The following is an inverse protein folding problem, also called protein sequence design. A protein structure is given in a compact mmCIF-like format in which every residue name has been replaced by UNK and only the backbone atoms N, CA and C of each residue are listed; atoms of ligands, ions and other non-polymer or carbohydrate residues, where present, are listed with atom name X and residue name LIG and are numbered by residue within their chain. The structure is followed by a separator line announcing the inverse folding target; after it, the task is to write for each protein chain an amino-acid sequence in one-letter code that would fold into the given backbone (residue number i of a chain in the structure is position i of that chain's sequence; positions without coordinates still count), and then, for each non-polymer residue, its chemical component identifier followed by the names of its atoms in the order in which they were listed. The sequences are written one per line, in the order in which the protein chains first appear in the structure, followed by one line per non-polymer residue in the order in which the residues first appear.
data_IF_568378069181
#
_entry.id   IF_568378069181
#
_cell.length_a   1.000
_cell.length_b   1.000
_cell.length_c   1.000
_cell.angle_alpha   90.00
_cell.angle_beta   90.00
_cell.angle_gamma   90.00
#
_symmetry.space_group_name_H-M   'P 1'
#
loop_
_entity.id
_entity.type
_entity.pdbx_description
1 polymer ?
#
# COMPACT_ATOMS: atom_id res chain seq x y z
N UNK A 1 -15.68 16.23 -16.40
CA UNK A 1 -14.61 16.38 -16.95
C UNK A 1 -14.13 15.27 -16.07
N UNK A 2 -13.88 15.11 -14.43
CA UNK A 2 -12.74 13.73 -14.10
C UNK A 2 -13.15 12.69 -14.79
N UNK A 3 -14.89 12.08 -14.74
CA UNK A 3 -15.11 10.70 -16.01
C UNK A 3 -13.95 10.31 -17.57
N UNK A 4 -14.33 11.74 -17.88
CA UNK A 4 -13.43 11.90 -19.11
C UNK A 4 -12.35 11.83 -19.11
N UNK A 5 -11.12 11.86 -17.90
CA UNK A 5 -9.96 11.66 -17.83
C UNK A 5 -9.57 10.25 -17.46
N UNK A 6 -10.49 9.80 -16.69
CA UNK A 6 -10.56 8.18 -16.32
C UNK A 6 -10.89 7.70 -17.24
N UNK A 7 -11.73 7.95 -18.47
CA UNK A 7 -12.13 6.81 -19.63
C UNK A 7 -10.38 7.08 -21.11
N UNK A 8 -9.73 8.44 -20.62
CA UNK A 8 -8.51 8.21 -21.49
C UNK A 8 -8.10 7.68 -21.07
N UNK A 9 -7.70 7.79 -19.21
CA UNK A 9 -6.57 7.32 -18.80
C UNK A 9 -6.97 5.58 -18.97
N UNK A 10 -8.03 5.10 -19.09
CA UNK A 10 -8.30 3.55 -18.80
C UNK A 10 -8.01 3.10 -20.59
N UNK A 11 -8.06 3.84 -21.47
CA UNK A 11 -7.75 3.86 -22.94
C UNK A 11 -6.33 3.66 -23.07
N UNK A 12 -5.80 4.87 -22.32
CA UNK A 12 -4.05 4.80 -22.61
C UNK A 12 -3.68 3.39 -21.53
N UNK A 13 -3.94 2.62 -20.42
CA UNK A 13 -3.97 1.88 -19.83
C UNK A 13 -3.97 0.29 -20.96
N UNK A 14 -4.98 0.77 -21.19
CA UNK A 14 -5.62 -0.65 -22.51
C UNK A 14 -4.20 -0.75 -23.57
N UNK A 15 -3.96 0.35 -23.92
CA UNK A 15 -3.28 0.70 -25.26
C UNK A 15 -1.71 0.37 -24.46
N UNK A 16 -1.12 0.62 -23.81
CA UNK A 16 0.19 0.29 -22.72
C UNK A 16 0.42 -0.82 -22.30
N UNK A 17 -0.91 -1.51 -21.78
CA UNK A 17 -0.59 -3.00 -21.18
C UNK A 17 -0.05 -4.05 -22.53
N UNK A 18 -0.30 -3.59 -24.19
CA UNK A 18 0.36 -4.54 -24.87
C UNK A 18 2.06 -4.61 -24.74
N UNK A 19 2.72 -3.31 -24.02
CA UNK A 19 4.08 -3.49 -24.23
C UNK A 19 4.74 -3.47 -22.58
N UNK A 20 3.63 -3.57 -21.81
CA UNK A 20 4.08 -3.17 -20.46
C UNK A 20 4.01 -4.22 -19.79
N UNK A 21 4.58 -5.29 -18.93
CA UNK A 21 4.04 -6.55 -18.41
C UNK A 21 3.51 -5.78 -17.25
N UNK A 22 3.88 -5.33 -16.69
CA UNK A 22 3.15 -4.92 -15.34
C UNK A 22 1.69 -3.77 -15.47
N UNK A 23 1.66 -3.24 -16.74
CA UNK A 23 0.35 -2.80 -16.70
C UNK A 23 -0.64 -3.66 -17.25
N UNK A 24 0.05 -4.70 -17.95
CA UNK A 24 -0.67 -5.78 -18.55
C UNK A 24 -1.52 -6.64 -17.25
N UNK A 25 -0.97 -6.92 -16.53
CA UNK A 25 -0.76 -7.72 -15.14
C UNK A 25 -2.12 -6.87 -14.52
N UNK A 26 -2.05 -5.66 -14.30
CA UNK A 26 -2.69 -4.99 -14.03
C UNK A 26 -3.99 -5.17 -14.69
N UNK A 27 -4.28 -4.66 -15.98
CA UNK A 27 -5.35 -5.03 -16.96
C UNK A 27 -6.61 -5.94 -16.66
N UNK A 28 -5.39 -7.15 -16.95
CA UNK A 28 -6.00 -8.20 -16.61
C UNK A 28 -6.78 -8.78 -15.10
N UNK A 29 -5.93 -8.69 -14.08
CA UNK A 29 -6.11 -8.76 -12.53
C UNK A 29 -7.52 -7.58 -12.54
N UNK A 30 -7.51 -6.81 -13.09
CA UNK A 30 -8.90 -5.65 -13.06
C UNK A 30 -9.78 -6.65 -13.42
N UNK A 31 -10.23 -6.93 -14.31
CA UNK A 31 -11.21 -7.59 -15.23
C UNK A 31 -11.74 -8.73 -14.54
N UNK A 32 -10.44 -9.42 -14.00
CA UNK A 32 -10.50 -10.73 -13.07
C UNK A 32 -11.28 -10.72 -11.71
N UNK A 33 -11.54 -9.05 -11.22
CA UNK A 33 -11.91 -9.09 -10.25
C UNK A 33 -13.64 -9.09 -9.79
N UNK A 34 -14.41 -9.09 -10.96
CA UNK A 34 -15.76 -9.14 -10.87
C UNK A 34 -16.08 -10.81 -10.44
N UNK A 35 -14.85 -11.65 -11.08
CA UNK A 35 -15.21 -12.78 -10.97
C UNK A 35 -14.92 -13.35 -9.91
N UNK A 36 -13.64 -12.75 -9.26
CA UNK A 36 -13.29 -12.84 -7.73
C UNK A 36 -14.22 -12.92 -6.96
N UNK A 37 -14.77 -11.89 -7.32
CA UNK A 37 -15.87 -11.03 -6.45
C UNK A 37 -17.23 -12.16 -5.80
N UNK A 38 -17.67 -12.35 -7.81
CA UNK A 38 -19.08 -13.26 -7.46
C UNK A 38 -18.83 -14.58 -6.67
N UNK A 39 -17.73 -15.18 -7.30
CA UNK A 39 -17.47 -16.68 -6.69
C UNK A 39 -17.10 -16.37 -4.58
N UNK A 40 -16.52 -15.37 -4.20
CA UNK A 40 -15.77 -15.20 -2.66
C UNK A 40 -17.05 -14.61 -1.77
N UNK A 41 -17.71 -13.71 -2.67
CA UNK A 41 -18.37 -12.83 -1.62
C UNK A 41 -20.00 -13.78 -1.12
N UNK A 42 -19.49 -13.78 -0.17
CA UNK A 42 -21.27 -14.41 0.82
C UNK A 42 -21.76 -12.90 0.74
N UNK A 43 -22.88 -13.06 0.59
CA UNK A 43 -24.03 -12.20 0.67
C UNK A 43 -24.61 -11.79 1.97
N UNK A 44 -24.52 -12.86 3.30
CA UNK A 44 -25.10 -12.70 4.50
C UNK A 44 -23.84 -12.32 5.19
N UNK A 45 -22.59 -11.64 4.63
CA UNK A 45 -21.38 -11.66 5.42
C UNK A 45 -21.33 -10.00 5.61
N UNK A 46 -20.65 -9.70 6.69
CA UNK A 46 -20.41 -7.97 6.83
C UNK A 46 -18.99 -8.10 6.73
N UNK A 47 -18.95 -7.07 5.61
CA UNK A 47 -17.50 -6.36 5.16
C UNK A 47 -16.82 -5.22 5.24
N UNK A 48 -15.64 -5.78 6.09
CA UNK A 48 -14.62 -4.64 5.77
C UNK A 48 -13.51 -4.28 4.99
N UNK A 49 -14.18 -2.74 4.11
CA UNK A 49 -13.01 -3.03 2.91
C UNK A 49 -11.75 -2.22 3.23
N UNK A 50 -11.09 -3.09 2.70
CA UNK A 50 -9.14 -2.12 2.70
C UNK A 50 -8.69 -1.92 1.37
N UNK A 51 -8.64 -0.72 1.09
CA UNK A 51 -7.51 -0.44 -0.07
C UNK A 51 -6.13 0.04 0.51
N UNK A 52 -5.31 -0.82 -0.46
CA UNK A 52 -3.71 -0.01 -0.28
C UNK A 52 -3.39 -0.31 -2.04
N UNK A 53 -2.65 0.79 -2.37
CA UNK A 53 -2.74 1.04 -3.69
C UNK A 53 -1.36 0.44 -3.95
N UNK A 54 -0.15 0.17 -3.19
CA UNK A 54 1.19 -0.76 -3.01
C UNK A 54 1.14 -1.73 -2.24
N UNK A 55 2.23 -2.40 -1.87
CA UNK A 55 2.77 -3.19 -0.94
C UNK A 55 3.31 -2.17 0.38
N UNK A 56 3.83 -1.26 0.03
CA UNK A 56 4.24 -0.22 1.02
C UNK A 56 3.12 0.17 1.98
N UNK A 57 1.90 0.43 1.26
CA UNK A 57 0.62 0.92 1.82
C UNK A 57 -0.31 -0.16 2.41
N UNK A 58 -0.20 -1.41 2.00
CA UNK A 58 -0.76 -2.48 2.43
C UNK A 58 0.08 -2.77 4.20
N UNK A 59 1.86 -2.71 4.35
CA UNK A 59 2.17 -3.02 4.96
C UNK A 59 2.14 -1.68 6.31
N UNK A 60 1.19 -1.04 5.96
CA UNK A 60 0.87 0.74 6.62
C UNK A 60 -1.31 0.04 7.17
N UNK A 61 -1.64 -0.93 6.54
CA UNK A 61 -2.97 -1.00 6.90
C UNK A 61 -2.84 -2.20 7.26
N UNK A 62 -1.92 -3.23 7.18
CA UNK A 62 -1.92 -4.84 7.82
C UNK A 62 -2.30 -4.83 9.51
N UNK A 63 -1.34 -3.61 10.13
CA UNK A 63 -1.44 -4.06 11.56
C UNK A 63 -3.36 -3.85 11.84
N UNK A 64 -3.90 -2.88 11.08
CA UNK A 64 -5.48 -2.52 11.66
C UNK A 64 -5.82 -3.70 11.36
N UNK A 65 -6.17 -4.25 9.87
CA UNK A 65 -6.69 -5.63 9.60
C UNK A 65 -6.37 -6.98 10.12
N UNK A 66 -5.32 -6.87 10.68
CA UNK A 66 -4.80 -7.81 11.64
C UNK A 66 -5.67 -7.83 12.97
N UNK A 67 -5.57 -6.46 14.01
CA UNK A 67 -6.33 -5.91 14.64
C UNK A 67 -7.64 -6.15 14.68
N UNK A 68 -8.51 -5.84 14.03
CA UNK A 68 -9.76 -5.82 13.78
C UNK A 68 -9.99 -7.73 13.41
N UNK A 69 -9.62 -8.27 12.19
CA UNK A 69 -9.91 -9.52 12.23
C UNK A 69 -10.14 -10.54 13.78
N UNK A 70 -8.57 -9.87 14.57
CA UNK A 70 -8.90 -10.58 16.28
C UNK A 70 -9.89 -9.90 17.17
N UNK A 71 -10.05 -8.49 17.17
CA UNK A 71 -11.21 -8.35 17.75
C UNK A 71 -12.72 -8.33 17.01
N UNK A 72 -12.82 -8.61 16.35
CA UNK A 72 -14.23 -8.63 15.62
C UNK A 72 -14.05 -9.59 14.32
N UNK A 73 -14.37 -10.78 14.70
CA UNK A 73 -14.47 -12.06 13.62
C UNK A 73 -15.75 -12.27 13.04
N UNK A 74 -16.23 -11.75 13.76
CA UNK A 74 -18.00 -11.26 12.67
C UNK A 74 -17.52 -10.72 11.33
N UNK A 75 -16.59 -9.62 11.09
CA UNK A 75 -16.44 -9.28 9.73
C UNK A 75 -15.28 -10.22 9.07
N UNK A 76 -15.85 -10.38 7.29
CA UNK A 76 -15.23 -10.43 6.38
C UNK A 76 -14.26 -9.17 5.89
N UNK A 77 -13.06 -9.41 5.19
CA UNK A 77 -12.49 -8.33 5.54
C UNK A 77 -12.15 -9.03 3.74
N UNK A 78 -12.36 -7.48 2.64
CA UNK A 78 -11.80 -7.10 1.33
C UNK A 78 -10.93 -6.35 1.28
N UNK A 79 -9.49 -6.84 0.83
CA UNK A 79 -8.51 -6.56 0.39
C UNK A 79 -8.19 -6.07 -0.56
N UNK A 80 -8.05 -4.37 -1.48
CA UNK A 80 -8.10 -4.46 -2.92
C UNK A 80 -6.78 -3.78 -2.83
N UNK A 81 -6.21 -3.85 -4.21
CA UNK A 81 -4.92 -3.11 -4.62
C UNK A 81 -5.27 -2.59 -5.76
N UNK A 82 -4.19 -1.57 -6.58
CA UNK A 82 -3.88 -1.04 -7.77
C UNK A 82 -3.08 -1.40 -8.12
N UNK A 83 -1.81 -1.58 -7.29
CA UNK A 83 -0.66 -2.03 -8.44
C UNK A 83 -0.68 -3.47 -8.07
N UNK A 84 0.05 -4.23 -9.05
CA UNK A 84 0.52 -5.26 -9.07
C UNK A 84 1.73 -5.68 -8.42
N UNK A 85 2.58 -4.61 -7.64
CA UNK A 85 3.76 -4.76 -6.51
C UNK A 85 2.62 -5.38 -5.58
N UNK A 86 1.74 -4.64 -4.83
CA UNK A 86 0.77 -5.33 -3.85
C UNK A 86 -0.15 -6.48 -4.10
N UNK A 87 -0.32 -6.34 -5.28
CA UNK A 87 -1.15 -7.93 -5.65
C UNK A 87 -0.76 -9.23 -5.67
N UNK A 88 0.68 -8.80 -6.37
CA UNK A 88 1.18 -10.53 -6.89
C UNK A 88 1.84 -10.94 -5.52
N UNK A 89 2.04 -9.90 -4.76
CA UNK A 89 3.17 -10.41 -3.46
C UNK A 89 2.11 -10.41 -2.35
N UNK A 90 0.59 -10.58 -2.51
CA UNK A 90 -0.27 -10.62 -1.23
C UNK A 90 -1.59 -11.34 -1.93
N UNK A 91 -1.96 -11.54 -3.09
CA UNK A 91 -2.91 -12.43 -3.13
C UNK A 91 -3.01 -13.66 -2.52
N UNK A 92 -2.54 -14.15 -1.91
CA UNK A 92 -3.06 -15.20 -0.78
C UNK A 92 -2.28 -14.96 0.91
N UNK A 93 -2.63 -13.35 0.67
CA UNK A 93 -2.95 -13.12 2.20
C UNK A 93 -4.12 -13.68 2.66
N UNK A 94 -3.70 -13.92 3.92
CA UNK A 94 -4.28 -15.10 4.54
C UNK A 94 -5.29 -14.20 6.13
N UNK A 95 -4.89 -13.25 5.69
CA UNK A 95 -5.57 -12.02 6.93
C UNK A 95 -6.80 -11.10 6.08
N UNK A 96 -7.17 -11.81 4.75
CA UNK A 96 -8.05 -11.14 4.22
C UNK A 96 -8.79 -12.24 3.47
N UNK A 97 -10.13 -12.20 3.48
CA UNK A 97 -11.13 -13.04 2.99
C UNK A 97 -10.77 -13.27 1.37
N UNK A 98 -11.91 -11.79 0.60
CA UNK A 98 -11.18 -11.66 -0.35
C UNK A 98 -9.67 -10.72 -0.85
N UNK A 99 -8.82 -10.83 -1.80
CA UNK A 99 -7.97 -10.07 -2.32
C UNK A 99 -8.15 -10.04 -3.93
N UNK A 100 -8.16 -9.03 -4.16
CA UNK A 100 -8.27 -8.41 -5.57
C UNK A 100 -7.86 -7.45 -6.14
N UNK A 101 -7.41 -6.92 -7.14
CA UNK A 101 -7.88 -5.69 -7.80
C UNK A 101 -8.74 -4.66 -7.43
N UNK A 102 -8.51 -3.58 -7.18
CA UNK A 102 -9.50 -2.50 -7.32
C UNK A 102 -9.78 -2.44 -8.82
N UNK A 103 -11.23 -2.39 -9.35
CA UNK A 103 -11.41 -1.95 -10.51
C UNK A 103 -11.55 -0.78 -10.87
N UNK A 104 -11.09 0.09 -11.90
CA UNK A 104 -10.62 1.33 -12.21
C UNK A 104 -11.96 2.64 -12.24
N UNK A 105 -11.62 3.27 -11.71
CA UNK A 105 -12.65 4.40 -10.81
C UNK A 105 -13.91 4.76 -12.08
N UNK A 106 -14.40 4.19 -12.91
CA UNK A 106 -15.44 4.43 -13.70
C UNK A 106 -16.94 4.21 -13.15
N UNK A 107 -18.04 5.16 -13.24
CA UNK A 107 -19.21 5.32 -13.05
C UNK A 107 -19.81 3.71 -13.02
N UNK A 108 -19.64 2.74 -14.60
CA UNK A 108 -19.92 1.28 -14.63
C UNK A 108 -19.36 0.24 -13.74
N UNK A 109 -17.94 0.54 -13.55
CA UNK A 109 -17.01 -0.20 -13.01
C UNK A 109 -17.82 0.48 -10.70
N UNK A 110 -17.44 1.09 -10.58
CA UNK A 110 -18.19 1.35 -9.25
C UNK A 110 -19.54 0.65 -8.94
N UNK A 111 -20.65 1.17 -9.93
CA UNK A 111 -21.85 0.12 -9.81
C UNK A 111 -21.81 -0.95 -9.81
N UNK A 112 -20.89 -1.78 -10.88
CA UNK A 112 -20.81 -2.96 -10.66
C UNK A 112 -20.08 -3.80 -9.30
N UNK A 113 -19.30 -2.69 -9.01
CA UNK A 113 -18.49 -3.17 -7.57
C UNK A 113 -19.71 -3.32 -6.41
N UNK A 114 -20.34 -2.39 -6.25
CA UNK A 114 -21.52 -2.37 -5.05
C UNK A 114 -22.23 -3.11 -5.56
N UNK A 115 -22.41 -3.55 -6.36
CA UNK A 115 -23.72 -4.54 -6.99
C UNK A 115 -23.40 -5.76 -6.01
N UNK A 116 -22.01 -6.19 -6.37
CA UNK A 116 -21.41 -7.41 -5.56
C UNK A 116 -21.38 -7.68 -4.27
N UNK A 117 -20.39 -6.76 -3.85
CA UNK A 117 -20.52 -6.48 -1.96
C UNK A 117 -20.51 -4.85 -1.56
N UNK A 118 -21.02 -5.52 -0.24
CA UNK A 118 -21.21 -3.97 0.29
C UNK A 118 -21.00 -3.85 1.55
N UNK A 119 -19.92 -3.36 1.88
CA UNK A 119 -18.99 -3.42 3.26
C UNK A 119 -19.53 -1.97 3.58
N UNK A 120 -19.90 -2.79 5.46
CA UNK A 120 -20.17 -1.70 5.95
C UNK A 120 -19.25 -0.45 6.42
N UNK A 121 -17.93 -0.75 6.24
CA UNK A 121 -17.11 0.58 6.05
C UNK A 121 -15.84 0.09 5.24
N UNK A 122 -15.33 1.66 4.56
CA UNK A 122 -14.05 0.79 4.25
C UNK A 122 -12.77 2.19 4.56
N UNK A 123 -11.56 1.36 4.36
CA UNK A 123 -10.70 1.92 4.56
C UNK A 123 -9.46 2.23 3.75
N UNK A 124 -9.38 3.93 3.43
CA UNK A 124 -8.16 3.58 2.38
C UNK A 124 -6.90 3.98 2.99
N UNK A 125 -5.27 3.67 2.36
CA UNK A 125 -4.24 4.17 3.38
C UNK A 125 -3.80 4.81 2.47
N UNK A 126 -3.72 5.48 2.73
CA UNK A 126 -3.15 7.46 2.34
C UNK A 126 -3.95 8.29 2.08
N UNK A 127 -3.76 8.67 0.70
CA UNK A 127 -4.13 9.97 0.23
C UNK A 127 -4.85 8.95 -1.62
N UNK A 128 -5.57 7.69 -1.82
CA UNK A 128 -5.98 7.26 -2.60
C UNK A 128 -7.48 7.61 -2.64
N UNK A 129 -7.99 8.53 -3.57
CA UNK A 129 -9.39 8.76 -3.26
C UNK A 129 -10.10 9.12 -4.57
N UNK A 130 -10.59 8.12 -5.07
CA UNK A 130 -11.21 7.99 -5.83
C UNK A 130 -12.29 8.03 -5.92
N UNK A 131 -13.06 9.32 -6.73
CA UNK A 131 -14.05 10.24 -6.81
C UNK A 131 -15.54 9.60 -6.75
N UNK A 132 -15.13 8.05 -8.09
CA UNK A 132 -16.57 7.36 -7.77
C UNK A 132 -17.07 6.79 -6.97
N UNK A 133 -15.85 6.05 -6.45
CA UNK A 133 -15.98 5.33 -5.11
C UNK A 133 -16.49 5.61 -4.17
N UNK A 134 -15.59 7.21 -3.66
CA UNK A 134 -15.76 7.84 -2.53
C UNK A 134 -17.56 8.73 -2.59
N UNK A 135 -17.80 9.11 -3.62
CA UNK A 135 -19.21 9.58 -4.44
C UNK A 135 -19.83 8.60 -3.53
N UNK A 136 -20.16 7.49 -4.31
CA UNK A 136 -20.97 6.67 -4.05
C UNK A 136 -21.18 6.08 -2.77
N UNK A 137 -20.20 5.76 -2.19
CA UNK A 137 -20.36 5.33 -0.69
C UNK A 137 -20.57 6.27 -0.03
N UNK A 138 -20.06 7.96 -0.32
CA UNK A 138 -21.06 8.64 0.70
C UNK A 138 -22.76 8.86 0.24
N UNK A 139 -22.78 8.60 -0.90
CA UNK A 139 -24.14 8.67 -1.33
C UNK A 139 -25.19 7.25 -0.65
N UNK A 140 -24.73 6.17 -0.42
CA UNK A 140 -25.00 5.03 0.66
C UNK A 140 -24.62 5.07 1.67
N UNK A 141 -24.04 6.39 2.53
CA UNK A 141 -23.82 6.49 3.72
C UNK A 141 -22.68 5.18 4.45
N UNK A 142 -21.89 4.68 3.60
CA UNK A 142 -21.12 4.09 4.13
C UNK A 142 -19.60 4.79 4.29
N UNK A 143 -19.11 4.57 6.08
CA UNK A 143 -18.37 5.09 6.22
C UNK A 143 -16.80 5.31 5.75
N UNK A 144 -16.12 6.01 5.10
CA UNK A 144 -14.88 6.00 4.74
C UNK A 144 -13.90 6.57 6.03
N UNK A 145 -12.52 5.68 5.70
CA UNK A 145 -11.81 6.57 6.81
C UNK A 145 -10.49 6.17 5.77
N UNK A 146 -9.29 7.45 6.41
CA UNK A 146 -8.11 7.84 5.35
C UNK A 146 -7.07 7.15 6.66
N UNK A 147 -6.61 6.56 6.46
CA UNK A 147 -6.02 5.84 7.17
C UNK A 147 -3.80 6.22 7.30
N UNK A 148 -3.16 6.78 7.93
CA UNK A 148 -1.92 6.86 7.72
C UNK A 148 -1.61 7.93 6.85
N UNK A 149 -2.33 9.05 6.80
CA UNK A 149 -2.51 9.58 5.42
C UNK A 149 -1.49 10.93 5.64
N UNK A 150 -0.71 11.71 4.74
CA UNK A 150 0.21 12.96 4.96
C UNK A 150 -0.09 13.46 3.97
N UNK A 151 -0.33 14.78 4.36
CA UNK A 151 -0.85 16.01 3.46
C UNK A 151 0.60 16.67 3.11
N UNK A 152 0.57 17.30 2.02
CA UNK A 152 1.56 18.00 1.29
C UNK A 152 0.92 19.23 0.57
N UNK A 153 1.58 20.52 0.78
CA UNK A 153 1.31 21.82 0.14
C UNK A 153 1.00 22.19 -1.14
N UNK A 154 1.88 20.84 -2.21
CA UNK A 154 1.75 20.44 -3.74
C UNK A 154 1.07 19.54 -3.83
N UNK A 155 0.02 19.40 -2.92
CA UNK A 155 -0.99 18.08 -3.78
C UNK A 155 -2.01 18.92 -3.90
N UNK A 156 -2.96 18.36 -5.38
CA UNK A 156 -3.86 18.93 -6.04
C UNK A 156 -4.88 19.52 -5.33
N UNK A 157 -4.99 18.80 -4.20
CA UNK A 157 -6.23 19.30 -3.13
C UNK A 157 -5.93 20.83 -2.50
N UNK A 158 -4.53 21.38 -2.24
CA UNK A 158 -4.15 22.50 -1.78
C UNK A 158 -3.78 23.82 -2.72
N UNK A 159 -3.59 23.46 -4.15
CA UNK A 159 -3.68 24.65 -5.49
C UNK A 159 -5.19 24.71 -5.72
N UNK A 160 -5.05 26.05 -5.86
CA UNK A 160 -5.90 27.05 -6.54
C UNK A 160 -7.15 26.20 -7.87
N UNK A 161 -6.55 25.44 -8.54
CA UNK A 161 -6.92 24.64 -9.69
C UNK A 161 -7.13 23.32 -9.02
N UNK A 162 -7.02 23.00 -8.11
CA UNK A 162 -7.91 21.42 -7.25
C UNK A 162 -9.08 21.55 -6.75
N UNK A 163 -9.64 23.06 -6.83
CA UNK A 163 -11.30 22.80 -6.19
C UNK A 163 -12.06 21.67 -6.29
N UNK A 164 -12.50 21.88 -7.79
CA UNK A 164 -13.04 20.64 -8.07
C UNK A 164 -13.06 19.14 -7.82
N UNK A 165 -11.42 18.51 -7.54
CA UNK A 165 -11.13 17.77 -6.88
C UNK A 165 -11.02 17.99 -5.74
N UNK A 166 -10.44 18.69 -4.92
CA UNK A 166 -10.96 19.09 -3.36
C UNK A 166 -12.35 18.27 -2.61
N UNK A 167 -13.54 18.12 -3.83
CA UNK A 167 -14.99 17.93 -2.82
C UNK A 167 -14.34 16.25 -2.56
N UNK A 168 -13.48 15.51 -2.86
CA UNK A 168 -13.52 13.98 -2.95
C UNK A 168 -13.48 14.09 -1.36
N UNK A 169 -12.69 15.01 -0.48
CA UNK A 169 -12.11 14.97 0.87
C UNK A 169 -13.04 15.04 1.81
N UNK A 170 -14.23 15.63 1.42
CA UNK A 170 -15.56 15.65 1.89
C UNK A 170 -16.40 14.34 2.02
N UNK A 171 -16.03 13.42 1.44
CA UNK A 171 -16.43 12.04 1.27
C UNK A 171 -15.72 11.49 2.69
N UNK A 172 -14.73 11.78 3.12
CA UNK A 172 -14.23 10.68 4.27
C UNK A 172 -15.04 11.59 5.76
N UNK A 173 -15.04 10.00 6.13
CA UNK A 173 -15.60 10.22 7.57
C UNK A 173 -14.79 10.66 8.60
N UNK A 174 -13.76 10.43 8.57
CA UNK A 174 -12.59 10.78 9.02
C UNK A 174 -11.12 10.68 8.70
N UNK A 175 -10.34 11.63 8.75
CA UNK A 175 -8.59 11.11 8.78
C UNK A 175 -8.17 10.80 9.66
N UNK A 176 -7.44 9.91 9.70
CA UNK A 176 -6.28 9.63 10.57
C UNK A 176 -4.82 9.70 9.87
N UNK A 177 -4.22 10.90 10.36
CA UNK A 177 -3.03 11.69 9.45
C UNK A 177 -1.79 11.54 10.53
N UNK A 178 -0.64 11.59 9.46
CA UNK A 178 1.21 10.94 10.48
C UNK A 178 1.01 12.48 11.65
N UNK A 179 0.82 13.48 11.11
CA UNK A 179 1.31 14.66 11.49
C UNK A 179 0.51 15.98 11.63
N UNK A 180 0.66 16.67 12.68
CA UNK A 180 0.11 17.82 12.54
C UNK A 180 0.03 18.74 11.15
N UNK A 181 0.96 19.10 10.60
CA UNK A 181 1.04 19.68 9.35
C UNK A 181 -0.19 19.38 8.53
N UNK A 182 -0.08 17.57 8.36
CA UNK A 182 -1.27 16.89 7.64
C UNK A 182 -2.51 18.08 8.14
N UNK A 183 -2.73 17.64 9.71
CA UNK A 183 -3.85 18.54 10.23
C UNK A 183 -4.15 19.94 9.53
N UNK A 184 -3.75 20.54 9.87
CA UNK A 184 -3.50 22.32 9.41
C UNK A 184 -3.73 22.43 8.10
N UNK A 185 -3.44 21.69 7.38
CA UNK A 185 -3.43 21.58 5.75
C UNK A 185 -4.73 21.15 5.41
N UNK A 186 -5.52 20.16 6.11
CA UNK A 186 -7.01 19.64 6.05
C UNK A 186 -7.81 20.84 6.41
N UNK A 187 -7.49 21.72 8.03
CA UNK A 187 -8.33 22.59 8.54
C UNK A 187 -7.98 24.08 7.39
N UNK A 188 -7.07 24.36 6.52
CA UNK A 188 -7.55 25.06 5.56
C UNK A 188 -8.55 25.06 4.39
N UNK A 189 -8.87 23.81 4.55
CA UNK A 189 -10.18 23.36 3.63
C UNK A 189 -11.84 22.99 4.46
N UNK A 190 -11.15 23.57 5.47
CA UNK A 190 -12.71 23.33 6.23
C UNK A 190 -12.92 21.97 7.01
N UNK A 191 -11.81 21.17 6.63
CA UNK A 191 -11.87 19.74 7.35
C UNK A 191 -11.38 19.44 8.77
N UNK A 192 -12.16 19.11 9.98
CA UNK A 192 -11.98 19.44 11.04
C UNK A 192 -12.16 17.35 11.90
N UNK A 193 -12.44 16.88 11.00
CA UNK A 193 -12.53 15.55 11.30
C UNK A 193 -11.39 15.06 11.05
N UNK A 194 -10.38 15.26 11.79
CA UNK A 194 -9.01 15.02 11.32
C UNK A 194 -8.18 14.44 12.73
N UNK A 195 -7.97 13.63 13.26
CA UNK A 195 -6.80 12.68 14.27
C UNK A 195 -5.39 12.21 14.06
N UNK A 196 -5.06 13.01 15.04
CA UNK A 196 -3.18 12.61 14.80
C UNK A 196 -3.07 11.16 15.19
N UNK A 197 -2.35 10.14 14.63
CA UNK A 197 -2.14 8.75 14.39
C UNK A 197 -0.90 8.47 14.81
N UNK A 198 -0.17 9.15 14.03
CA UNK A 198 1.27 8.87 13.36
C UNK A 198 1.37 8.02 12.25
N UNK A 199 2.61 7.34 11.86
CA UNK A 199 2.60 6.66 10.57
C UNK A 199 3.05 4.91 11.34
N UNK A 200 1.70 3.94 10.86
CA UNK A 200 1.69 2.55 11.61
C UNK A 200 2.45 1.75 10.88
N UNK A 201 3.82 1.60 9.96
CA UNK A 201 4.97 1.48 9.48
C UNK A 201 5.76 1.25 10.98
N UNK A 202 5.57 2.25 11.95
CA UNK A 202 6.38 2.02 13.64
C UNK A 202 5.92 0.84 14.63
N UNK A 203 4.60 0.68 14.16
CA UNK A 203 3.58 0.10 15.29
C UNK A 203 4.76 -1.41 14.65
N UNK A 204 4.39 -1.65 12.95
CA UNK A 204 5.20 -3.20 12.48
C UNK A 204 6.82 -3.19 12.90
N UNK A 205 7.21 -1.88 12.73
CA UNK A 205 8.22 -2.35 13.50
C UNK A 205 8.81 -3.02 14.63
N UNK A 206 8.17 -1.69 15.20
CA UNK A 206 7.60 -2.47 16.81
C UNK A 206 7.85 -4.13 17.37
N UNK A 207 6.56 -4.42 16.54
CA UNK A 207 5.81 -6.06 16.42
C UNK A 207 7.16 -6.72 15.84
N UNK A 208 7.91 -6.30 14.69
CA UNK A 208 8.91 -7.08 14.38
C UNK A 208 10.29 -7.22 15.01
N UNK A 209 10.74 -6.16 15.49
CA UNK A 209 11.47 -6.06 16.85
C UNK A 209 11.44 -7.28 18.14
N UNK A 210 10.56 -7.14 18.67
CA UNK A 210 9.43 -8.02 19.96
C UNK A 210 9.95 -9.13 19.56
N UNK A 211 9.78 -9.63 18.25
CA UNK A 211 9.50 -11.45 17.25
C UNK A 211 11.20 -11.63 16.85
N UNK A 212 11.70 -10.53 16.94
CA UNK A 212 13.23 -10.68 16.02
C UNK A 212 13.96 -10.95 17.79
N UNK A 213 13.73 -9.99 18.50
CA UNK A 213 14.37 -10.57 19.80
C UNK A 213 14.36 -11.84 20.68
N UNK A 214 13.35 -12.55 20.08
CA UNK A 214 13.71 -13.98 20.51
C UNK A 214 13.55 -15.08 19.48
N UNK A 215 14.38 -14.57 18.50
CA UNK A 215 15.14 -15.23 17.62
C UNK A 215 16.26 -15.27 17.69
N UNK A 216 17.03 -16.59 17.69
CA UNK A 216 18.57 -16.70 17.36
C UNK A 216 18.95 -16.96 16.01
N UNK A 217 19.62 -16.02 15.71
CA UNK A 217 20.22 -16.16 14.16
C UNK A 217 21.53 -16.73 14.32
N UNK A 218 22.28 -17.91 14.43
CA UNK A 218 23.34 -17.84 14.78
C UNK A 218 24.57 -17.87 13.74
N UNK A 219 23.63 -17.78 12.34
CA UNK A 219 25.30 -17.48 11.26
C UNK A 219 24.93 -16.09 11.45
N UNK A 220 24.28 -15.54 11.46
CA UNK A 220 24.52 -13.94 11.80
C UNK A 220 25.38 -13.62 13.18
N UNK A 221 25.06 -13.78 14.38
CA UNK A 221 25.77 -13.91 15.56
C UNK A 221 27.25 -14.67 15.07
N UNK A 222 27.70 -15.54 14.48
CA UNK A 222 28.92 -16.35 13.74
C UNK A 222 30.08 -15.46 13.03
N UNK A 223 29.02 -14.44 12.09
CA UNK A 223 29.33 -13.84 10.84
C UNK A 223 29.87 -12.24 11.82
N UNK A 224 29.00 -11.70 12.90
CA UNK A 224 29.57 -10.58 13.48
C UNK A 224 30.44 -10.90 14.33
N UNK A 225 31.03 -12.00 15.20
CA UNK A 225 31.65 -12.08 16.49
C UNK A 225 33.15 -11.41 15.86
N UNK A 226 33.36 -10.53 16.86
CA UNK A 226 34.42 -9.96 16.82
C UNK A 226 35.25 -8.80 15.83
N UNK A 227 33.76 -8.04 14.98
CA UNK A 227 33.75 -7.28 13.92
C UNK A 227 32.34 -6.59 14.19
N UNK A 228 33.05 -5.19 14.01
CA UNK A 228 31.76 -4.21 14.00
C UNK A 228 30.92 -4.33 12.49
N UNK A 229 29.82 -4.40 12.51
CA UNK A 229 28.52 -4.80 11.48
C UNK A 229 27.85 -3.53 10.97
N UNK A 230 28.06 -3.44 9.77
CA UNK A 230 27.35 -2.77 9.29
C UNK A 230 26.08 -2.96 7.98
N UNK A 231 24.62 -2.86 8.63
CA UNK A 231 23.44 -3.60 7.42
C UNK A 231 23.29 -2.39 6.94
N UNK A 232 23.26 -2.73 5.77
CA UNK A 232 22.41 -1.94 4.46
C UNK A 232 21.31 -1.95 4.08
N UNK A 233 20.40 -1.46 4.56
CA UNK A 233 18.82 -2.23 4.17
C UNK A 233 18.14 -1.41 3.21
N UNK A 234 17.90 -2.05 1.73
CA UNK A 234 17.15 -1.40 1.00
C UNK A 234 17.55 -0.50 0.31
N UNK A 235 19.25 -1.07 0.37
CA UNK A 235 20.38 -0.08 -0.83
C UNK A 235 19.86 -0.49 -2.29
N UNK A 236 20.25 0.59 -2.94
CA UNK A 236 20.52 1.37 -4.42
C UNK A 236 21.88 1.00 -4.49
N UNK A 237 22.32 0.51 -6.08
CA UNK A 237 23.37 0.82 -6.73
C UNK A 237 24.67 2.01 -6.52
N UNK A 238 23.93 3.20 -6.59
CA UNK A 238 24.72 4.02 -6.14
C UNK A 238 25.07 3.86 -4.52
N UNK A 239 24.38 3.47 -3.52
CA UNK A 239 24.70 3.57 -2.07
C UNK A 239 25.85 2.61 -2.25
N UNK A 240 25.76 1.85 -2.80
CA UNK A 240 26.59 0.42 -2.69
C UNK A 240 28.03 0.85 -2.97
N UNK A 241 28.10 1.59 -4.07
CA UNK A 241 29.53 2.13 -4.91
C UNK A 241 29.80 2.78 -3.26
N UNK A 242 29.12 3.79 -2.63
CA UNK A 242 29.99 4.23 -1.76
C UNK A 242 30.52 3.72 -0.92
N UNK A 243 29.75 2.89 -0.02
CA UNK A 243 30.18 2.13 1.14
C UNK A 243 30.76 0.96 0.90
N UNK A 244 30.73 0.45 -0.09
CA UNK A 244 31.64 -0.83 -0.65
C UNK A 244 32.96 -0.35 -0.63
N UNK A 245 33.22 0.77 -1.26
CA UNK A 245 34.64 1.44 -1.45
C UNK A 245 34.89 1.51 0.34
N UNK A 246 34.67 2.30 1.10
CA UNK A 246 34.54 2.70 1.78
C UNK A 246 35.78 1.65 2.95
N UNK A 247 34.46 0.45 3.05
CA UNK A 247 34.82 -0.94 4.02
C UNK A 247 35.73 -1.80 3.48
N UNK A 248 35.89 -1.47 2.39
CA UNK A 248 37.13 -2.79 1.37
C UNK A 248 38.53 -1.74 2.11
N UNK A 249 38.52 -0.70 2.67
CA UNK A 249 39.74 -0.26 3.38
C UNK A 249 39.54 -0.35 5.18
N UNK A 250 38.59 -0.85 5.41
CA UNK A 250 38.11 -1.15 6.76
C UNK A 250 38.11 -2.34 7.29
N UNK A 251 38.84 -3.62 7.48
CA UNK A 251 38.77 -4.36 7.20
C UNK A 251 38.41 -5.44 8.72
N UNK A 252 38.48 -4.19 9.82
CA UNK A 252 37.32 -4.47 11.11
C UNK A 252 36.14 -4.57 11.22
N UNK A 253 35.76 -4.34 9.73
CA UNK A 253 34.23 -4.05 9.27
C UNK A 253 33.83 -5.27 9.01
N UNK A 254 32.03 -6.01 8.70
CA UNK A 254 31.56 -6.24 8.28
C UNK A 254 30.38 -6.10 7.87
N UNK A 255 30.26 -6.61 6.34
CA UNK A 255 28.80 -5.72 5.62
C UNK A 255 27.89 -6.70 5.29
N UNK A 256 26.56 -6.68 5.98
CA UNK A 256 25.15 -7.49 5.73
C UNK A 256 25.06 -6.29 4.80
N UNK A 257 24.43 -6.95 3.62
CA UNK A 257 23.72 -6.23 2.44
C UNK A 257 22.25 -6.87 1.80
N UNK A 258 21.24 -6.10 2.03
CA UNK A 258 19.88 -6.20 1.52
C UNK A 258 19.06 -5.19 0.82
N UNK A 259 19.23 -5.62 -0.58
CA UNK A 259 19.04 -4.60 -1.69
C UNK A 259 17.93 -4.55 -1.84
N UNK A 260 17.09 -3.01 -2.45
CA UNK A 260 15.84 -3.24 -2.69
C UNK A 260 15.54 -3.55 -3.93
N UNK A 261 16.22 -4.15 -4.91
CA UNK A 261 15.73 -5.32 -5.88
C UNK A 261 16.94 -6.30 -6.08
N UNK A 262 16.69 -7.58 -5.77
CA UNK A 262 17.53 -8.49 -5.85
C UNK A 262 18.07 -8.45 -7.13
N UNK A 263 19.10 -7.66 -7.63
CA UNK A 263 19.50 -8.18 -8.94
C UNK A 263 20.36 -9.35 -9.29
N UNK A 264 20.28 -9.75 -10.54
CA UNK A 264 21.63 -10.85 -11.03
C UNK A 264 22.84 -11.09 -10.72
N UNK A 265 22.82 -9.74 -11.00
CA UNK A 265 24.34 -9.17 -10.30
C UNK A 265 24.68 -9.54 -8.60
N UNK A 266 23.36 -10.01 -7.77
CA UNK A 266 23.32 -10.60 -7.02
C UNK A 266 23.89 -11.93 -6.37
N UNK A 267 23.26 -12.87 -7.33
CA UNK A 267 22.75 -14.25 -7.86
C UNK A 267 23.95 -14.98 -8.53
N UNK A 268 25.02 -14.23 -9.39
CA UNK A 268 25.67 -14.32 -9.72
C UNK A 268 26.91 -14.89 -9.35
N UNK A 269 27.33 -16.07 -9.42
CA UNK A 269 28.36 -16.42 -8.47
C UNK A 269 29.83 -15.68 -8.88
N UNK A 270 30.47 -15.38 -7.30
CA UNK A 270 31.55 -15.03 -7.56
C UNK A 270 32.85 -14.78 -8.78
N UNK A 271 33.75 -14.41 -9.31
CA UNK A 271 34.37 -14.23 -10.12
C UNK A 271 35.44 -15.28 -9.65
N UNK A 272 35.90 -15.29 -8.36
CA UNK A 272 36.40 -15.99 -6.98
C UNK A 272 35.85 -17.81 -7.52
N UNK A 273 34.61 -18.05 -7.91
CA UNK A 273 34.20 -19.20 -7.86
C UNK A 273 34.53 -20.21 -8.92
N UNK A 274 35.57 -19.41 -9.86
CA UNK A 274 36.02 -20.07 -11.26
C UNK A 274 37.28 -19.55 -11.18
N UNK A 275 38.17 -19.68 -10.35
CA UNK A 275 39.40 -19.38 -9.99
C UNK A 275 39.85 -20.89 -9.65
#
# INVERSE_FOLDING_TARGET
MYNIIIYIYLLGVAIASRWNSKIRKMWRGERETFDILRQKTDPNAKYLWFHAASLGEFEQGRPIMERLRKSHPEYKILLTFFSPSGYEVRKNYEGADIVCYLPLDTPLNVRRFFKIIHPEMAFFIKYEFWWNYMTYMKKHDIPVYSVSSIFRPQQVFFRWYGNSYRRVLNCITRFFVQNEKSRELLATLGITNVEITGDTRFDRVLEIKQSASQKQMPIVDAFAKGYKVFVAGSSWPPDEDIFIRYFNDHKDWRIVIAPHVICLLYTSPSPRDYA
#
